data_IF_049940918642
#
_entry.id   IF_049940918642
#
_cell.length_a   1.000
_cell.length_b   1.000
_cell.length_c   1.000
_cell.angle_alpha   90.00
_cell.angle_beta   90.00
_cell.angle_gamma   90.00
#
_symmetry.space_group_name_H-M   'P 1'
#
loop_
_entity.id
_entity.type
_entity.pdbx_description
1 polymer ?
#
# COMPACT_ATOMS: atom_id res chain seq x y z
N UNK A 1 -16.41 15.73 0.71
CA UNK A 1 -15.19 16.58 1.15
C UNK A 1 -14.40 16.26 2.44
N UNK A 2 -15.09 15.47 3.41
CA UNK A 2 -13.84 14.52 4.43
C UNK A 2 -13.32 13.60 3.70
N UNK A 3 -13.81 12.24 3.01
CA UNK A 3 -12.95 11.59 2.12
C UNK A 3 -12.20 11.89 1.52
N UNK A 4 -11.92 12.58 0.91
CA UNK A 4 -11.07 13.26 0.48
C UNK A 4 -10.05 13.52 0.88
N UNK A 5 -9.98 14.39 2.37
CA UNK A 5 -9.07 14.72 3.17
C UNK A 5 -8.35 13.55 3.68
N UNK A 6 -8.97 12.54 4.44
CA UNK A 6 -8.66 11.39 4.67
C UNK A 6 -8.48 10.53 3.82
N UNK A 7 -8.45 10.77 2.45
CA UNK A 7 -7.25 10.05 1.27
C UNK A 7 -5.88 10.67 1.00
N UNK A 8 -6.15 11.68 1.46
CA UNK A 8 -5.04 12.87 0.72
C UNK A 8 -4.30 12.41 1.75
N UNK A 9 -4.72 12.43 3.51
CA UNK A 9 -3.65 12.26 4.55
C UNK A 9 -3.39 11.03 4.44
N UNK A 10 -3.80 10.06 4.00
CA UNK A 10 -3.57 8.59 3.88
C UNK A 10 -2.17 8.28 3.11
N UNK A 11 -2.76 9.10 2.08
CA UNK A 11 -1.37 8.83 0.75
C UNK A 11 -0.19 9.52 1.13
N UNK A 12 -0.24 10.61 1.71
CA UNK A 12 0.82 11.38 2.88
C UNK A 12 1.63 10.86 3.29
N UNK A 13 0.23 10.37 4.34
CA UNK A 13 1.48 9.21 5.89
C UNK A 13 1.81 8.49 5.29
N UNK A 14 1.22 7.37 3.62
CA UNK A 14 1.82 6.02 3.45
C UNK A 14 3.09 6.92 2.50
N UNK A 15 3.13 8.04 1.85
CA UNK A 15 4.23 8.38 0.96
C UNK A 15 5.86 9.09 2.21
N UNK A 16 5.63 9.63 3.55
CA UNK A 16 6.31 9.51 4.88
C UNK A 16 6.85 8.18 4.85
N UNK A 17 6.24 7.43 5.17
CA UNK A 17 6.36 5.67 5.46
C UNK A 17 7.19 5.60 4.79
N UNK A 18 7.14 5.25 3.22
CA UNK A 18 7.79 4.87 2.34
C UNK A 18 9.11 5.47 2.21
N UNK A 19 9.39 6.93 2.35
CA UNK A 19 10.59 7.35 2.44
C UNK A 19 11.49 7.24 3.53
N UNK A 20 10.89 7.29 4.96
CA UNK A 20 12.15 6.45 5.68
C UNK A 20 12.23 5.04 6.06
N UNK A 21 11.38 4.33 5.21
CA UNK A 21 11.17 2.80 5.33
C UNK A 21 12.36 2.64 4.28
N UNK A 22 12.60 3.17 3.14
CA UNK A 22 13.46 3.68 1.96
C UNK A 22 15.42 3.94 2.31
N UNK A 23 15.14 4.79 3.22
CA UNK A 23 15.80 5.61 4.12
C UNK A 23 16.56 4.33 5.06
N UNK A 24 15.89 3.62 5.35
CA UNK A 24 16.76 2.91 6.32
C UNK A 24 16.79 1.52 5.85
N UNK A 25 16.17 1.05 4.61
CA UNK A 25 16.37 0.14 3.96
C UNK A 25 16.51 0.46 2.58
N UNK A 26 17.39 -0.02 1.89
CA UNK A 26 17.62 0.30 0.53
C UNK A 26 17.22 -0.86 -0.43
N UNK A 27 17.23 -2.12 -0.20
CA UNK A 27 16.90 -3.21 -0.48
C UNK A 27 14.90 -3.60 -0.53
N UNK A 28 14.90 -2.43 0.37
CA UNK A 28 12.76 -2.40 0.39
C UNK A 28 12.22 -1.14 -0.67
N UNK A 29 13.78 0.09 -1.11
CA UNK A 29 13.09 0.60 -2.17
C UNK A 29 13.10 0.23 -3.72
N UNK A 30 14.71 -0.78 -3.35
CA UNK A 30 14.86 -1.78 -4.99
C UNK A 30 13.49 -2.80 -5.47
N UNK A 31 13.30 -3.78 -4.02
CA UNK A 31 12.23 -4.30 -4.64
C UNK A 31 10.66 -3.13 -4.58
N UNK A 32 10.72 -2.22 -4.16
CA UNK A 32 9.33 -1.40 -4.57
C UNK A 32 9.22 -0.83 -5.77
N UNK A 33 10.72 -0.80 -5.71
CA UNK A 33 11.09 0.18 -8.04
C UNK A 33 11.10 -1.08 -8.71
N UNK A 34 11.30 -2.31 -8.44
CA UNK A 34 10.93 -3.56 -9.15
C UNK A 34 9.37 -3.96 -9.43
N UNK A 35 8.63 -3.90 -8.58
CA UNK A 35 7.29 -4.24 -8.49
C UNK A 35 6.87 -3.33 -9.78
N UNK A 36 5.75 -4.29 -10.25
CA UNK A 36 4.89 -3.61 -11.65
C UNK A 36 4.06 -2.31 -11.43
N UNK A 37 4.13 -1.34 -11.97
CA UNK A 37 2.96 -0.47 -11.67
C UNK A 37 1.89 -0.29 -11.40
N UNK A 38 1.11 -1.57 -11.57
CA UNK A 38 -0.16 -2.14 -11.47
C UNK A 38 -0.29 -2.80 -9.69
N UNK A 39 0.46 -3.32 -9.47
CA UNK A 39 0.79 -3.03 -8.07
C UNK A 39 0.17 -1.72 -6.74
N UNK A 40 1.38 -1.10 -7.67
CA UNK A 40 1.39 0.11 -6.84
C UNK A 40 0.25 1.38 -7.12
N UNK A 41 -0.37 1.09 -8.15
CA UNK A 41 -1.86 1.93 -8.53
C UNK A 41 -3.09 1.20 -7.88
N UNK A 42 -2.92 -0.38 -7.01
CA UNK A 42 -4.12 -0.98 -7.11
C UNK A 42 -4.09 -0.69 -5.08
N UNK A 43 -2.21 -0.32 -4.77
CA UNK A 43 -2.36 0.34 -3.00
C UNK A 43 -3.10 1.73 -3.12
N UNK A 44 -2.31 2.78 -4.32
CA UNK A 44 -2.87 4.18 -4.31
C UNK A 44 -4.39 3.98 -4.41
N UNK A 45 -4.90 3.47 -5.97
CA UNK A 45 -6.29 3.58 -6.08
C UNK A 45 -7.45 2.49 -5.90
N UNK A 46 -7.38 1.64 -5.00
CA UNK A 46 -8.01 0.55 -4.38
C UNK A 46 -7.94 0.43 -2.66
N UNK A 47 -6.91 -0.25 -2.34
CA UNK A 47 -6.75 -0.07 -1.24
C UNK A 47 -6.84 1.40 -0.19
N UNK A 48 -5.90 2.53 -0.43
CA UNK A 48 -5.91 3.40 0.04
C UNK A 48 -6.99 4.47 0.23
N UNK A 49 -8.05 4.43 -1.12
CA UNK A 49 -9.72 4.66 -0.80
C UNK A 49 -10.01 3.79 0.00
N UNK A 50 -10.31 2.41 -0.19
CA UNK A 50 -11.26 1.65 0.79
C UNK A 50 -10.88 1.70 2.85
N UNK A 51 -8.99 2.21 2.66
CA UNK A 51 -9.20 2.27 3.92
C UNK A 51 -9.51 3.70 4.60
N UNK A 52 -9.47 4.55 3.65
CA UNK A 52 -10.34 6.24 4.06
C UNK A 52 -11.78 5.74 3.98
N UNK A 53 -12.49 5.18 3.10
CA UNK A 53 -13.89 4.65 2.86
C UNK A 53 -14.01 4.01 4.62
N UNK A 54 -13.17 3.33 4.78
CA UNK A 54 -13.21 2.28 6.60
C UNK A 54 -13.13 3.22 7.30
N UNK A 55 -12.31 4.24 7.28
CA UNK A 55 -11.85 5.27 8.77
C UNK A 55 -13.66 5.86 9.02
N UNK A 56 -14.19 6.27 7.50
CA UNK A 56 -15.59 7.15 7.66
C UNK A 56 -16.71 5.85 8.10
N UNK A 57 -16.55 4.22 8.02
CA UNK A 57 -17.63 3.70 7.88
C UNK A 57 -16.98 2.82 8.12
N UNK A 58 -16.88 2.31 9.74
CA UNK A 58 -15.80 1.33 10.22
C UNK A 58 -16.17 0.01 10.25
N UNK A 59 -17.62 -0.51 9.40
CA UNK A 59 -17.75 -1.98 9.09
C UNK A 59 -17.11 -2.12 7.76
N UNK A 60 -16.27 -1.26 6.99
CA UNK A 60 -16.11 -1.51 5.76
C UNK A 60 -14.52 -1.66 6.22
N UNK A 61 -14.24 -0.55 7.20
CA UNK A 61 -12.70 -1.21 7.70
C UNK A 61 -12.13 -2.67 7.32
N UNK A 62 -12.53 -3.84 7.89
CA UNK A 62 -12.32 -5.21 7.61
C UNK A 62 -11.96 -5.48 6.28
N UNK A 63 -13.41 -4.95 5.12
CA UNK A 63 -12.89 -5.16 3.70
C UNK A 63 -11.28 -4.53 3.18
N UNK A 64 -11.16 -3.27 3.99
CA UNK A 64 -10.20 -2.64 3.67
C UNK A 64 -8.72 -3.40 4.10
N UNK A 65 -8.65 -4.29 4.95
CA UNK A 65 -7.95 -4.86 6.17
C UNK A 65 -7.11 -6.34 4.80
N UNK A 66 -8.75 -6.97 4.72
CA UNK A 66 -8.70 -8.22 3.25
C UNK A 66 -7.86 -7.48 2.16
N UNK A 67 -8.44 -6.21 1.89
CA UNK A 67 -7.98 -6.16 0.27
C UNK A 67 -6.47 -5.98 0.37
N UNK A 68 -6.15 -5.21 1.21
CA UNK A 68 -4.49 -4.67 1.72
C UNK A 68 -3.81 -6.13 1.65
N UNK A 69 -4.14 -6.99 2.68
CA UNK A 69 -2.94 -8.81 3.14
C UNK A 69 -3.34 -9.07 2.09
N UNK A 70 -4.23 -8.96 0.74
CA UNK A 70 -4.25 -9.85 -0.74
C UNK A 70 -3.13 -9.14 -1.24
N UNK A 71 -3.34 -7.57 -1.16
CA UNK A 71 -2.14 -7.09 -2.25
C UNK A 71 -0.86 -7.70 -1.64
N UNK A 72 -0.73 -7.43 -0.52
CA UNK A 72 0.51 -7.17 -0.03
C UNK A 72 1.22 -8.93 -0.39
N UNK A 73 0.34 -10.08 -0.24
CA UNK A 73 0.84 -11.50 -0.30
C UNK A 73 0.95 -11.43 -1.96
N UNK A 74 0.12 -11.16 -2.80
CA UNK A 74 0.73 -10.56 -4.24
C UNK A 74 1.41 -10.23 -4.81
N UNK A 75 2.37 -9.14 -3.78
CA UNK A 75 3.21 -8.47 -3.85
C UNK A 75 4.70 -9.58 -3.30
N UNK A 76 4.56 -10.23 -2.29
CA UNK A 76 5.58 -11.01 -1.96
C UNK A 76 5.68 -12.58 -2.41
N UNK A 77 4.10 -12.89 -3.04
CA UNK A 77 4.58 -13.82 -4.54
C UNK A 77 5.10 -13.37 -5.47
N UNK A 78 5.09 -12.34 -5.78
CA UNK A 78 5.94 -11.73 -7.10
C UNK A 78 7.17 -11.35 -7.08
N UNK A 79 7.95 -11.02 -5.97
CA UNK A 79 9.15 -11.13 -5.09
C UNK A 79 9.76 -12.18 -5.22
N UNK A 80 9.03 -13.01 -4.14
CA UNK A 80 9.75 -14.14 -4.78
C UNK A 80 9.68 -14.84 -5.97
N UNK A 81 8.96 -15.15 -6.75
CA UNK A 81 9.16 -15.58 -8.00
C UNK A 81 10.44 -14.61 -8.82
N UNK A 82 10.72 -13.79 -8.43
CA UNK A 82 11.64 -12.92 -8.96
C UNK A 82 13.34 -13.10 -8.28
N UNK A 83 13.34 -13.98 -7.05
CA UNK A 83 14.55 -13.44 -5.76
C UNK A 83 14.94 -12.43 -5.42
N UNK A 84 13.66 -11.37 -5.47
CA UNK A 84 13.90 -10.11 -4.53
C UNK A 84 13.40 -10.44 -3.20
N UNK A 85 13.74 -11.62 -2.64
CA UNK A 85 13.22 -11.99 -1.56
C UNK A 85 14.29 -12.63 -0.58
N UNK A 86 15.28 -11.98 -0.35
CA UNK A 86 16.47 -12.17 0.77
C UNK A 86 16.12 -12.53 1.84
#
# INVERSE_FOLDING_TARGET
MLFAICYAFLLCTHALLNKRDFKQSPEKRERYNALPRYYKFCCWFVVMPMFAGGILIPWLFMFSLVGFFLLEAACIRWYRRRGLFG
#
